data_IF_843807188476
#
_entry.id   IF_843807188476
#
_cell.length_a   1.000
_cell.length_b   1.000
_cell.length_c   1.000
_cell.angle_alpha   90.00
_cell.angle_beta   90.00
_cell.angle_gamma   90.00
#
_symmetry.space_group_name_H-M   'P 1'
#
loop_
_entity.id
_entity.type
_entity.pdbx_description
1 polymer ?
#
# COMPACT_ATOMS: atom_id res chain seq x y z
N UNK A 1 -7.27 6.93 -16.07
CA UNK A 1 -6.54 5.94 -14.67
C UNK A 1 -5.29 5.23 -15.74
N UNK A 2 -4.24 5.49 -14.96
CA UNK A 2 -3.33 4.47 -15.47
C UNK A 2 -3.37 3.50 -14.23
N UNK A 3 -3.91 2.28 -15.05
CA UNK A 3 -4.16 1.04 -14.10
C UNK A 3 -3.14 0.28 -14.49
N UNK A 4 -1.89 0.36 -15.80
CA UNK A 4 -0.50 -0.32 -15.66
C UNK A 4 0.35 0.26 -14.96
N UNK A 5 0.65 1.23 -14.38
CA UNK A 5 1.60 1.73 -13.85
C UNK A 5 1.74 0.89 -12.15
N UNK A 6 0.54 1.00 -11.63
CA UNK A 6 0.01 0.95 -10.20
C UNK A 6 0.56 1.70 -8.91
N UNK A 7 1.28 2.64 -9.57
CA UNK A 7 1.32 3.69 -8.10
C UNK A 7 0.95 4.81 -8.33
N UNK A 8 0.31 4.43 -6.82
CA UNK A 8 -1.03 5.86 -6.52
C UNK A 8 -0.26 6.65 -5.66
N UNK A 9 0.11 8.24 -6.57
CA UNK A 9 0.27 9.25 -5.13
C UNK A 9 -0.58 9.35 -4.22
N UNK A 10 0.22 9.19 -2.68
CA UNK A 10 -0.45 9.69 -1.82
C UNK A 10 -1.59 11.04 -1.93
N UNK A 11 -1.39 12.32 -2.73
CA UNK A 11 -1.70 13.24 -2.95
C UNK A 11 -3.24 13.45 -3.71
N UNK A 12 -2.91 12.13 -4.95
CA UNK A 12 -3.85 11.76 -5.60
C UNK A 12 -5.07 11.00 -4.87
N UNK A 13 -4.31 9.97 -4.13
CA UNK A 13 -5.43 9.41 -2.96
C UNK A 13 -5.85 10.30 -2.19
N UNK A 14 -5.64 11.00 -1.76
CA UNK A 14 -5.89 11.77 -0.67
C UNK A 14 -7.66 12.64 -1.28
N UNK A 15 -6.79 13.26 -2.47
CA UNK A 15 -7.61 14.46 -2.69
C UNK A 15 -9.11 13.52 -3.36
N UNK A 16 -8.86 12.30 -4.47
CA UNK A 16 -9.83 11.61 -4.39
C UNK A 16 -10.58 11.01 -3.94
N UNK A 17 -10.40 10.23 -2.58
CA UNK A 17 -10.89 9.67 -1.36
C UNK A 17 -11.74 10.74 -0.47
N UNK A 18 -11.13 12.30 -0.96
CA UNK A 18 -11.73 13.38 0.05
C UNK A 18 -13.05 13.58 -0.57
N UNK A 19 -13.07 13.54 -1.93
CA UNK A 19 -14.31 14.15 -2.80
C UNK A 19 -15.46 12.89 -2.22
N UNK A 20 -14.64 11.60 -2.47
CA UNK A 20 -15.44 10.58 -2.24
C UNK A 20 -16.08 10.44 -0.74
N UNK A 21 -15.61 11.00 0.33
CA UNK A 21 -16.03 10.70 1.54
C UNK A 21 -17.11 11.98 1.43
N UNK A 22 -17.06 12.77 1.17
CA UNK A 22 -18.02 14.55 0.77
C UNK A 22 -19.40 13.82 0.58
N UNK A 23 -19.04 12.84 -0.45
CA UNK A 23 -20.25 12.24 -1.12
C UNK A 23 -21.03 10.87 -0.39
N UNK A 24 -19.92 10.11 0.69
CA UNK A 24 -21.02 9.37 1.12
C UNK A 24 -20.80 9.16 2.94
N UNK A 25 -19.82 10.40 3.08
CA UNK A 25 -19.90 10.36 4.92
C UNK A 25 -20.97 10.75 5.83
N UNK A 26 -22.04 10.93 5.22
CA UNK A 26 -23.70 11.08 6.26
C UNK A 26 -24.03 9.53 6.19
N UNK A 27 -23.81 8.32 5.36
CA UNK A 27 -24.25 7.45 5.30
C UNK A 27 -23.55 6.08 5.82
N UNK A 28 -22.43 6.49 6.47
CA UNK A 28 -21.76 5.40 7.49
C UNK A 28 -21.06 5.91 8.75
N UNK A 29 -21.33 5.24 9.52
CA UNK A 29 -20.21 5.24 10.75
C UNK A 29 -18.78 4.63 10.98
N UNK A 30 -17.93 5.94 10.88
CA UNK A 30 -16.58 5.70 10.11
C UNK A 30 -15.81 4.98 11.18
N UNK A 31 -15.23 4.04 11.45
CA UNK A 31 -14.13 3.41 12.47
C UNK A 31 -12.55 3.48 11.84
N UNK A 32 -12.29 5.12 12.10
CA UNK A 32 -11.36 5.35 11.52
C UNK A 32 -9.70 4.54 12.13
N UNK A 33 -8.93 4.76 11.49
CA UNK A 33 -7.76 4.33 12.15
C UNK A 33 -7.56 5.50 12.96
N UNK A 34 -6.96 4.66 14.12
CA UNK A 34 -6.53 5.78 14.97
C UNK A 34 -4.80 5.42 15.74
N UNK A 35 -4.59 7.09 15.37
CA UNK A 35 -2.70 6.63 15.27
C UNK A 35 -2.09 6.40 16.95
N UNK A 36 -3.17 7.36 17.87
CA UNK A 36 -2.51 7.08 19.46
C UNK A 36 -2.49 6.26 19.78
N UNK A 37 -3.51 5.04 19.03
CA UNK A 37 -4.02 3.88 19.74
C UNK A 37 -3.03 3.01 18.77
N UNK A 38 -2.49 2.95 17.82
CA UNK A 38 -1.54 2.26 17.15
C UNK A 38 0.19 2.69 17.95
N UNK A 39 0.66 3.84 17.79
CA UNK A 39 1.70 3.94 18.92
C UNK A 39 2.16 3.82 19.65
N UNK A 40 0.83 3.40 20.80
CA UNK A 40 1.34 3.13 21.88
C UNK A 40 1.32 1.52 22.05
N UNK A 41 0.96 0.93 21.39
CA UNK A 41 0.76 -0.77 20.91
C UNK A 41 1.95 -1.97 20.05
N UNK A 42 2.60 -0.64 19.56
CA UNK A 42 3.26 -1.01 18.71
C UNK A 42 4.73 -1.09 18.91
N UNK A 43 5.32 -1.98 18.81
CA UNK A 43 6.88 -2.38 19.45
C UNK A 43 7.31 -1.64 18.41
N UNK A 44 8.78 -1.02 19.17
CA UNK A 44 9.63 -0.58 18.16
C UNK A 44 10.63 -2.05 17.98
N UNK A 45 10.71 -1.90 16.47
CA UNK A 45 11.09 -3.27 15.90
C UNK A 45 12.95 -2.77 15.54
N UNK A 46 13.17 -1.44 15.53
CA UNK A 46 14.06 -0.84 15.21
C UNK A 46 15.40 -1.22 15.27
N UNK A 47 16.39 -1.34 14.30
CA UNK A 47 17.76 -2.21 14.61
C UNK A 47 18.65 -1.46 15.62
N UNK A 48 19.05 -1.44 17.11
CA UNK A 48 19.74 -1.02 18.18
C UNK A 48 20.85 -0.30 17.63
N UNK A 49 21.06 -1.19 16.58
CA UNK A 49 22.69 -1.11 16.09
C UNK A 49 22.60 0.68 15.14
N UNK A 50 21.60 1.28 14.67
CA UNK A 50 21.33 1.95 13.89
C UNK A 50 20.97 3.21 14.67
N UNK A 51 21.98 3.06 16.10
CA UNK A 51 21.72 4.17 16.74
C UNK A 51 23.12 4.55 17.11
N UNK A 52 24.22 3.70 16.44
CA UNK A 52 25.79 3.75 16.48
C UNK A 52 26.40 4.99 15.55
N UNK A 53 26.95 5.91 15.63
CA UNK A 53 27.85 6.56 15.13
C UNK A 53 28.60 5.95 13.63
N UNK A 54 28.43 6.33 12.43
CA UNK A 54 29.27 5.28 12.05
C UNK A 54 31.10 6.35 11.57
N UNK A 55 31.25 5.61 10.98
CA UNK A 55 33.36 6.10 11.12
C UNK A 55 33.26 7.53 10.61
N UNK A 56 32.69 7.32 9.24
CA UNK A 56 33.03 8.25 8.69
C UNK A 56 31.91 9.36 8.25
N UNK A 57 30.82 9.04 9.37
CA UNK A 57 29.66 10.13 9.64
C UNK A 57 30.40 11.75 10.11
N UNK A 58 30.20 12.54 10.04
CA UNK A 58 30.37 14.13 11.02
C UNK A 58 29.52 14.27 12.44
N UNK A 59 29.39 14.87 13.11
CA UNK A 59 28.43 15.15 14.41
C UNK A 59 27.33 15.69 14.34
N UNK A 60 27.27 16.17 12.48
CA UNK A 60 26.18 16.94 11.94
C UNK A 60 25.19 16.00 11.37
N UNK A 61 25.71 15.25 10.37
CA UNK A 61 25.13 14.36 9.72
C UNK A 61 24.42 12.86 10.93
N UNK A 62 25.25 12.72 12.18
CA UNK A 62 24.48 11.76 12.99
C UNK A 62 23.71 12.54 13.63
N UNK A 63 23.71 13.86 14.36
CA UNK A 63 22.87 14.60 14.47
C UNK A 63 21.11 14.20 13.93
N UNK A 64 20.90 15.04 12.84
CA UNK A 64 20.29 14.85 11.64
C UNK A 64 19.68 13.68 11.81
N UNK A 65 20.71 12.21 11.25
CA UNK A 65 19.88 10.81 11.18
C UNK A 65 19.18 10.16 12.26
N UNK A 66 19.52 10.56 13.80
CA UNK A 66 19.52 10.43 14.88
C UNK A 66 17.73 11.39 15.12
N UNK A 67 17.65 12.05 14.57
CA UNK A 67 16.16 13.09 14.72
C UNK A 67 15.09 12.52 13.77
N UNK A 68 16.12 12.25 12.49
CA UNK A 68 15.04 11.59 11.37
C UNK A 68 14.67 10.10 12.14
N UNK A 69 15.52 9.39 12.60
CA UNK A 69 15.67 7.89 13.27
C UNK A 69 14.43 8.41 14.28
N UNK A 70 14.56 8.89 15.09
CA UNK A 70 13.72 8.98 16.35
C UNK A 70 12.07 9.74 15.71
N UNK A 71 11.93 10.28 15.13
CA UNK A 71 11.10 10.66 14.16
C UNK A 71 10.25 9.53 13.58
N UNK A 72 11.15 8.80 12.88
CA UNK A 72 10.53 7.94 12.06
C UNK A 72 9.11 7.34 12.42
N UNK A 73 9.44 6.38 13.63
CA UNK A 73 7.61 5.44 14.00
C UNK A 73 6.67 6.61 13.62
N UNK A 74 6.70 7.73 14.18
CA UNK A 74 5.85 8.58 14.25
C UNK A 74 4.94 9.07 12.63
N UNK A 75 6.45 9.13 12.09
CA UNK A 75 6.01 9.53 10.26
C UNK A 75 5.80 8.24 9.58
N UNK A 76 6.05 7.11 10.12
CA UNK A 76 5.44 6.35 9.40
C UNK A 76 3.85 5.45 9.78
N UNK A 77 3.75 5.82 10.77
CA UNK A 77 2.14 5.82 11.36
C UNK A 77 1.16 7.05 10.87
N UNK A 78 2.02 7.50 10.91
CA UNK A 78 0.86 9.14 9.78
C UNK A 78 0.94 8.29 8.24
N UNK A 79 1.51 7.85 8.20
CA UNK A 79 1.31 7.51 6.22
C UNK A 79 0.71 6.70 6.60
N UNK A 80 1.01 5.28 6.92
CA UNK A 80 -0.06 3.94 7.26
C UNK A 80 -1.04 4.52 7.73
N UNK A 81 -2.11 5.44 8.52
CA UNK A 81 -3.03 6.07 8.86
C UNK A 81 -3.61 6.43 7.62
N UNK A 82 -2.99 7.61 6.94
CA UNK A 82 -3.46 8.25 5.68
C UNK A 82 -4.00 7.40 4.95
N UNK A 83 -3.10 6.17 4.23
CA UNK A 83 -3.58 5.78 3.19
C UNK A 83 -4.30 4.10 3.95
N UNK A 84 -4.51 4.02 4.87
CA UNK A 84 -5.77 3.14 5.48
C UNK A 84 -7.20 3.62 5.62
N UNK A 85 -7.33 5.02 6.48
CA UNK A 85 -8.35 6.24 5.53
C UNK A 85 -8.64 6.44 4.12
N UNK A 86 -7.86 5.96 3.11
CA UNK A 86 -8.18 5.60 1.78
C UNK A 86 -8.80 4.67 1.33
N UNK A 87 -8.42 3.32 1.68
CA UNK A 87 -8.65 2.48 1.78
C UNK A 87 -10.30 2.10 2.39
N UNK A 88 -10.35 2.53 2.99
CA UNK A 88 -11.88 2.58 4.13
C UNK A 88 -12.50 3.41 3.17
N UNK A 89 -12.61 4.96 2.90
CA UNK A 89 -13.40 5.44 1.95
C UNK A 89 -13.72 4.52 0.56
N UNK A 90 -12.77 3.99 0.04
CA UNK A 90 -12.77 3.34 -1.41
C UNK A 90 -14.06 2.19 -1.16
N UNK A 91 -13.51 1.74 -0.06
CA UNK A 91 -14.73 0.30 0.15
C UNK A 91 -15.45 0.44 0.64
N UNK A 92 -15.78 1.66 1.27
CA UNK A 92 -17.49 2.24 1.57
C UNK A 92 -18.57 2.78 0.61
N UNK A 93 -17.24 3.30 -0.39
CA UNK A 93 -18.44 4.31 -1.72
C UNK A 93 -18.71 2.27 -2.69
N UNK A 94 -17.21 1.51 -2.70
CA UNK A 94 -18.06 0.54 -3.11
C UNK A 94 -18.99 -0.45 -2.88
N UNK A 95 -18.82 0.06 -1.52
CA UNK A 95 -20.23 -0.62 -0.84
C UNK A 95 -21.58 0.38 -1.35
N UNK A 96 -21.47 1.59 -1.08
CA UNK A 96 -22.45 1.99 -1.69
C UNK A 96 -23.05 2.14 -2.84
N UNK A 97 -22.52 2.20 -4.19
CA UNK A 97 -22.29 2.41 -5.06
C UNK A 97 -23.22 0.93 -5.89
N UNK A 98 -22.57 -0.09 -4.87
CA UNK A 98 -23.01 -1.67 -5.33
C UNK A 98 -24.11 -1.89 -4.72
N UNK A 99 -24.73 -1.38 -3.41
CA UNK A 99 -25.76 -1.41 -2.97
C UNK A 99 -27.37 -0.43 -3.46
N UNK A 100 -26.66 0.61 -4.02
CA UNK A 100 -27.78 1.29 -4.83
C UNK A 100 -27.53 0.55 -6.05
N UNK A 101 -26.50 -0.22 -6.79
CA UNK A 101 -27.21 -0.72 -8.39
C UNK A 101 -27.96 -2.21 -8.26
N UNK A 102 -27.63 -2.90 -6.64
CA UNK A 102 -28.56 -4.13 -6.13
C UNK A 102 -29.97 -3.60 -6.01
N UNK A 103 -30.37 -2.26 -5.58
CA UNK A 103 -31.11 -1.67 -5.30
C UNK A 103 -31.99 -1.49 -6.61
N UNK A 104 -31.37 -0.94 -8.12
CA UNK A 104 -32.23 -0.73 -9.33
C UNK A 104 -31.64 0.48 -9.64
N UNK A 105 -30.46 1.03 -9.06
CA UNK A 105 -30.89 2.55 -9.38
C UNK A 105 -29.16 2.16 -10.32
N UNK A 106 -29.52 3.49 -11.29
CA UNK A 106 -28.65 3.26 -12.78
C UNK A 106 -27.50 4.43 -12.24
N UNK A 107 -25.98 3.69 -12.30
CA UNK A 107 -24.88 4.27 -11.80
C UNK A 107 -24.23 4.93 -12.97
N UNK A 108 -24.81 5.64 -13.86
CA UNK A 108 -24.69 6.09 -15.18
C UNK A 108 -24.44 7.62 -14.73
N UNK A 109 -22.97 8.43 -15.69
CA UNK A 109 -23.22 9.99 -15.30
C UNK A 109 -22.62 10.62 -16.29
N UNK A 110 -22.32 11.14 -16.89
CA UNK A 110 -21.70 12.71 -18.03
C UNK A 110 -21.10 13.29 -17.44
N UNK A 111 -19.40 13.40 -17.72
CA UNK A 111 -18.41 14.39 -17.62
C UNK A 111 -17.92 14.80 -18.35
N UNK A 112 -17.75 16.29 -19.06
CA UNK A 112 -17.26 16.83 -19.92
C UNK A 112 -17.60 16.02 -21.57
N UNK A 113 -18.55 15.25 -21.65
CA UNK A 113 -19.09 15.12 -22.91
C UNK A 113 -18.90 13.53 -22.81
N UNK A 114 -18.12 12.87 -21.93
CA UNK A 114 -17.58 11.37 -22.04
C UNK A 114 -18.51 10.86 -20.37
N UNK A 115 -19.04 9.35 -21.47
CA UNK A 115 -19.99 8.66 -20.11
C UNK A 115 -18.96 7.88 -19.45
N UNK A 116 -19.63 7.89 -18.50
CA UNK A 116 -18.93 7.14 -17.13
C UNK A 116 -19.92 5.91 -16.87
N UNK A 117 -19.71 4.62 -16.55
CA UNK A 117 -20.52 3.79 -15.94
C UNK A 117 -19.93 2.81 -14.22
N UNK A 118 -20.36 3.28 -13.23
CA UNK A 118 -19.83 2.64 -11.89
C UNK A 118 -19.39 0.74 -12.36
N UNK A 119 -18.01 0.85 -12.03
CA UNK A 119 -17.27 -0.60 -12.54
C UNK A 119 -16.45 -0.81 -11.06
N UNK A 120 -17.19 -1.77 -10.55
CA UNK A 120 -16.80 -2.21 -9.02
C UNK A 120 -15.78 -2.29 -9.01
N UNK A 121 -15.07 -2.97 -9.98
CA UNK A 121 -13.51 -3.87 -10.17
C UNK A 121 -12.83 -2.69 -9.74
N UNK A 122 -12.88 -1.14 -10.52
CA UNK A 122 -12.02 -0.12 -10.72
C UNK A 122 -11.59 0.11 -8.94
N UNK A 123 -12.92 0.49 -7.90
CA UNK A 123 -13.40 0.77 -6.85
C UNK A 123 -12.14 0.02 -5.91
N UNK A 124 -12.52 -1.62 -6.32
CA UNK A 124 -11.78 -3.20 -5.22
C UNK A 124 -10.19 -2.81 -5.82
N UNK A 125 -9.34 -2.27 -6.52
CA UNK A 125 -8.28 -2.32 -7.19
C UNK A 125 -7.74 -1.24 -6.68
N UNK A 126 -8.41 -0.28 -6.50
CA UNK A 126 -8.17 0.95 -5.62
C UNK A 126 -7.87 0.72 -4.57
N UNK A 127 -9.09 0.39 -3.64
CA UNK A 127 -8.95 -0.44 -2.61
C UNK A 127 -7.57 -1.08 -2.34
N UNK A 128 -7.12 -1.77 -2.93
CA UNK A 128 -6.14 -2.76 -2.71
C UNK A 128 -4.64 -1.94 -2.54
N UNK A 129 -4.78 -1.18 -4.03
CA UNK A 129 -3.72 -0.07 -3.65
C UNK A 129 -2.78 0.70 -3.02
N UNK A 130 -4.86 1.19 -2.53
CA UNK A 130 -4.27 1.74 -1.22
C UNK A 130 -3.70 0.80 0.01
N UNK A 131 -4.06 0.24 0.15
CA UNK A 131 -3.87 -0.74 1.16
C UNK A 131 -1.99 -1.26 1.25
N UNK A 132 -2.03 -1.74 -0.35
CA UNK A 132 -0.37 -1.88 -0.42
C UNK A 132 0.80 -0.59 -0.60
N UNK A 133 -0.18 0.86 -0.73
CA UNK A 133 1.22 1.94 -0.56
C UNK A 133 1.20 2.19 0.20
N UNK A 134 0.29 1.94 1.53
CA UNK A 134 0.59 1.90 3.07
C UNK A 134 1.89 1.31 3.75
N UNK A 135 2.50 0.55 3.14
CA UNK A 135 3.53 -0.17 3.50
C UNK A 135 5.00 0.82 3.10
N UNK A 136 5.01 0.78 2.11
CA UNK A 136 5.69 1.57 0.85
C UNK A 136 5.62 1.21 -0.43
N UNK A 137 6.50 1.85 -1.19
CA UNK A 137 6.69 1.62 -2.52
C UNK A 137 7.33 0.03 -3.24
N UNK A 138 7.66 -0.70 -2.70
CA UNK A 138 7.93 -1.60 -2.54
C UNK A 138 7.04 -2.93 -2.69
N UNK A 139 6.21 -3.02 -1.83
CA UNK A 139 4.78 -3.91 -2.10
C UNK A 139 4.47 -4.26 -3.46
N UNK A 140 4.80 -3.90 -4.72
CA UNK A 140 4.22 -3.93 -6.11
C UNK A 140 4.31 -4.92 -6.85
N UNK A 141 4.50 -6.13 -6.09
CA UNK A 141 4.63 -7.51 -6.57
C UNK A 141 2.92 -8.35 -6.76
N UNK A 142 1.59 -7.82 -6.05
CA UNK A 142 1.05 -8.63 -5.97
C UNK A 142 -0.17 -7.85 -6.70
N UNK A 143 -0.78 -8.70 -7.35
CA UNK A 143 -2.07 -8.56 -8.56
C UNK A 143 -3.46 -8.77 -7.11
N UNK A 144 -4.24 -8.00 -7.36
CA UNK A 144 -5.36 -8.17 -6.25
C UNK A 144 -6.02 -9.52 -6.54
N UNK A 145 -6.24 -10.31 -5.93
CA UNK A 145 -6.91 -11.31 -5.86
C UNK A 145 -7.84 -11.49 -6.73
N UNK A 146 -8.75 -12.18 -7.88
CA UNK A 146 -9.56 -12.62 -8.89
C UNK A 146 -10.28 -13.51 -8.37
N UNK A 147 -11.45 -12.87 -8.50
CA UNK A 147 -13.10 -14.26 -8.37
C UNK A 147 -12.57 -15.79 -9.34
N UNK A 148 -12.89 -16.50 -8.68
CA UNK A 148 -11.70 -18.19 -9.14
C UNK A 148 -13.08 -18.43 -10.37
N UNK A 149 -14.39 -18.02 -10.66
CA UNK A 149 -15.40 -18.10 -12.03
C UNK A 149 -16.33 -16.96 -12.32
N UNK A 150 -16.80 -17.05 -13.20
CA UNK A 150 -18.17 -16.15 -13.48
C UNK A 150 -19.19 -16.15 -12.22
N UNK A 151 -18.70 -16.08 -11.32
CA UNK A 151 -20.47 -15.91 -10.51
C UNK A 151 -21.26 -14.72 -10.64
N UNK A 152 -22.50 -15.32 -10.79
CA UNK A 152 -23.46 -13.70 -11.35
C UNK A 152 -23.52 -13.07 -9.94
N UNK A 153 -22.65 -12.74 -9.47
CA UNK A 153 -22.38 -11.21 -8.83
C UNK A 153 -21.17 -10.60 -8.47
N UNK A 154 -20.71 -11.00 -10.07
CA UNK A 154 -19.04 -10.04 -9.80
C UNK A 154 -19.02 -8.53 -8.90
N UNK A 155 -19.51 -7.58 -9.17
CA UNK A 155 -19.76 -6.69 -8.25
C UNK A 155 -20.03 -6.87 -6.97
N UNK A 156 -20.65 -7.95 -6.58
CA UNK A 156 -20.56 -8.10 -4.86
C UNK A 156 -19.94 -9.18 -4.55
N UNK A 157 -19.20 -9.66 -5.45
CA UNK A 157 -17.86 -10.42 -4.85
C UNK A 157 -16.81 -8.75 -4.42
N UNK A 158 -16.34 -8.43 -5.26
CA UNK A 158 -15.46 -7.17 -5.07
C UNK A 158 -15.61 -6.27 -3.75
N UNK A 159 -17.41 -6.07 -3.66
CA UNK A 159 -17.65 -5.19 -2.57
C UNK A 159 -16.97 -6.34 -1.09
N UNK A 160 -17.71 -7.11 -1.44
CA UNK A 160 -17.39 -7.94 0.23
C UNK A 160 -15.89 -8.44 0.53
N UNK A 161 -15.17 -8.58 -0.56
CA UNK A 161 -13.60 -9.00 -0.46
C UNK A 161 -12.94 -7.27 -0.09
N UNK A 162 -13.30 -5.88 -0.60
CA UNK A 162 -12.69 -5.21 -0.44
C UNK A 162 -12.55 -4.71 1.13
N UNK A 163 -14.36 -5.17 1.75
CA UNK A 163 -14.85 -4.13 3.19
C UNK A 163 -14.17 -5.65 3.88
N UNK A 164 -14.26 -7.36 3.89
CA UNK A 164 -13.62 -7.90 4.60
C UNK A 164 -11.79 -7.39 4.95
N UNK A 165 -11.52 -7.45 3.42
CA UNK A 165 -9.71 -7.10 4.24
C UNK A 165 -9.66 -5.48 5.01
N UNK A 166 -10.07 -4.96 4.35
CA UNK A 166 -10.26 -3.17 5.22
C UNK A 166 -9.99 -3.47 6.49
N UNK A 167 -11.63 -4.01 7.06
CA UNK A 167 -11.76 -4.40 8.25
C UNK A 167 -10.68 -5.57 9.22
N UNK A 168 -10.11 -6.08 8.16
CA UNK A 168 -9.06 -6.90 9.14
C UNK A 168 -8.27 -6.31 9.22
N UNK A 169 -7.68 -5.59 8.01
CA UNK A 169 -6.48 -4.56 8.18
C UNK A 169 -6.49 -3.95 9.61
N UNK A 170 -7.57 -2.71 9.35
CA UNK A 170 -7.65 -1.50 10.06
C UNK A 170 -7.86 -2.08 11.41
N UNK A 171 -8.64 -3.78 11.43
CA UNK A 171 -8.12 -4.03 13.42
C UNK A 171 -7.25 -4.91 13.66
N UNK A 172 -5.97 -5.10 12.96
CA UNK A 172 -4.87 -5.45 13.16
C UNK A 172 -4.35 -4.83 13.40
N UNK A 173 -3.89 -3.29 12.42
CA UNK A 173 -3.05 -2.28 12.55
C UNK A 173 -3.47 -1.09 14.22
N UNK A 174 -4.99 -1.62 14.12
CA UNK A 174 -5.27 -0.86 15.47
C UNK A 174 -4.71 -1.36 16.90
N UNK A 175 -4.55 -2.61 16.52
CA UNK A 175 -3.56 -3.46 17.37
C UNK A 175 -2.12 -3.57 17.92
N UNK A 176 -1.64 -2.09 17.51
CA UNK A 176 -0.34 -2.24 16.98
C UNK A 176 0.69 -2.50 16.15
N UNK A 177 -0.09 -3.75 15.02
CA UNK A 177 0.90 -4.49 14.03
C UNK A 177 1.20 -3.35 12.87
N UNK A 178 2.35 -3.57 12.27
CA UNK A 178 2.98 -2.40 11.66
C UNK A 178 2.22 -3.15 10.07
N UNK A 179 2.00 -2.23 8.99
CA UNK A 179 1.39 -2.68 8.14
C UNK A 179 1.70 -3.76 6.98
N UNK A 180 3.31 -3.36 6.86
CA UNK A 180 4.23 -4.35 6.46
C UNK A 180 3.94 -5.90 7.16
N UNK A 181 3.64 -6.60 8.60
CA UNK A 181 3.49 -7.21 8.74
C UNK A 181 1.99 -8.09 8.70
N UNK A 182 0.90 -6.74 8.20
CA UNK A 182 -0.41 -7.52 8.09
C UNK A 182 -0.44 -7.63 6.90
N UNK A 183 0.11 -6.83 6.05
CA UNK A 183 0.47 -7.21 3.91
C UNK A 183 0.81 -7.70 4.01
N UNK A 184 1.62 -9.35 3.91
CA UNK A 184 2.65 -9.79 3.68
C UNK A 184 3.13 -9.59 2.07
N UNK A 185 4.32 -9.00 2.23
CA UNK A 185 5.12 -8.97 1.46
C UNK A 185 5.70 -9.78 0.81
N UNK A 186 5.51 -10.52 -0.73
CA UNK A 186 6.55 -11.22 -1.77
C UNK A 186 7.54 -10.05 -1.53
N UNK A 187 8.65 -10.54 -0.42
CA UNK A 187 10.02 -10.01 -0.50
C UNK A 187 10.82 -10.84 -2.11
N UNK A 188 11.75 -10.23 -2.35
CA UNK A 188 12.48 -10.90 -3.27
C UNK A 188 13.38 -12.03 -3.43
N UNK A 189 13.25 -12.29 -1.62
CA UNK A 189 13.84 -13.91 -1.58
C UNK A 189 12.53 -14.47 -2.09
N UNK A 190 11.97 -14.35 -1.78
CA UNK A 190 10.31 -15.16 -2.21
C UNK A 190 10.38 -15.32 -3.69
N UNK A 191 10.60 -14.41 -4.59
CA UNK A 191 11.03 -14.54 -5.85
C UNK A 191 12.27 -15.13 -6.37
N UNK A 192 13.15 -14.58 -5.61
CA UNK A 192 14.49 -15.32 -5.85
C UNK A 192 14.20 -17.35 -5.85
N UNK A 193 13.96 -17.72 -4.34
CA UNK A 193 13.71 -19.09 -4.76
C UNK A 193 12.35 -20.37 -5.25
N UNK A 194 11.72 -19.00 -5.95
CA UNK A 194 11.26 -19.86 -7.12
C UNK A 194 11.05 -19.64 -8.64
N UNK A 195 12.52 -19.02 -8.96
CA UNK A 195 12.53 -18.65 -10.53
C UNK A 195 14.20 -19.68 -10.76
N UNK A 196 14.00 -20.31 -11.81
CA UNK A 196 15.64 -20.77 -11.80
C UNK A 196 16.28 -19.21 -12.85
N UNK A 197 15.55 -18.72 -13.40
CA UNK A 197 15.75 -17.75 -14.47
C UNK A 197 16.52 -17.00 -13.73
N UNK A 198 16.36 -15.94 -12.45
CA UNK A 198 16.95 -15.37 -11.47
C UNK A 198 17.88 -15.64 -10.67
N UNK A 199 18.20 -16.64 -10.79
CA UNK A 199 19.64 -16.98 -10.25
C UNK A 199 20.65 -16.99 -11.39
N UNK A 200 20.37 -17.04 -13.03
CA UNK A 200 21.42 -16.52 -13.74
C UNK A 200 21.15 -15.14 -13.97
N UNK A 201 20.30 -14.13 -13.87
CA UNK A 201 20.83 -13.31 -13.55
C UNK A 201 21.13 -12.30 -12.19
N UNK A 202 21.15 -12.90 -11.31
CA UNK A 202 22.16 -12.55 -9.79
C UNK A 202 23.70 -13.12 -10.26
N UNK A 203 23.98 -14.23 -10.96
CA UNK A 203 25.18 -14.73 -11.44
C UNK A 203 25.83 -13.80 -12.33
N UNK A 204 24.98 -13.02 -13.25
CA UNK A 204 25.39 -12.47 -13.83
C UNK A 204 25.98 -11.22 -13.98
N UNK A 205 25.23 -10.85 -12.53
CA UNK A 205 25.13 -9.14 -12.14
C UNK A 205 26.24 -9.35 -11.07
N UNK A 206 26.62 -10.35 -10.16
CA UNK A 206 27.86 -10.64 -9.58
C UNK A 206 29.47 -11.20 -10.41
N UNK A 207 28.83 -11.61 -11.32
CA UNK A 207 29.79 -11.61 -12.52
C UNK A 207 30.59 -10.19 -13.12
N UNK A 208 29.05 -9.18 -13.28
CA UNK A 208 29.27 -7.60 -13.89
C UNK A 208 30.36 -7.37 -12.83
N UNK A 209 29.46 -7.09 -11.61
CA UNK A 209 30.55 -6.48 -10.19
C UNK A 209 32.25 -6.45 -10.17
N UNK A 210 32.12 -7.81 -10.59
CA UNK A 210 33.83 -8.72 -10.51
C UNK A 210 34.53 -8.02 -11.24
N UNK A 211 33.67 -8.10 -12.79
CA UNK A 211 34.27 -7.64 -13.81
C UNK A 211 35.15 -6.25 -13.50
N UNK A 212 34.00 -5.81 -12.90
CA UNK A 212 34.09 -3.73 -12.65
C UNK A 212 35.40 -3.89 -11.50
N UNK A 213 35.15 -4.23 -10.05
CA UNK A 213 36.31 -4.44 -9.65
C UNK A 213 37.88 -4.92 -9.85
N UNK A 214 37.91 -6.03 -10.43
CA UNK A 214 39.30 -6.38 -10.80
C UNK A 214 40.09 -5.26 -12.20
N UNK A 215 38.84 -4.42 -12.63
CA UNK A 215 39.35 -3.25 -14.01
C UNK A 215 39.86 -2.27 -12.92
N UNK A 216 39.67 -2.01 -11.53
CA UNK A 216 39.50 -1.21 -11.27
C UNK A 216 40.76 -1.67 -9.89
N UNK A 217 41.38 -2.61 -10.09
CA UNK A 217 42.67 -3.34 -9.02
C UNK A 217 43.93 -3.26 -10.03
N UNK A 218 43.82 -2.71 -11.77
CA UNK A 218 44.90 -2.80 -12.05
C UNK A 218 45.82 -1.98 -12.09
N UNK A 219 46.98 -1.94 -11.21
CA UNK A 219 47.89 -0.43 -11.51
C UNK A 219 48.59 -0.14 -13.22
N UNK A 220 48.65 0.99 -13.19
CA UNK A 220 48.62 1.52 -14.49
C UNK A 220 50.58 1.23 -14.74
#
# INVERSE_FOLDING_TARGET
>A
MRLDDTLLDYSEAHDTTKAMLALIKGHYVWDWPSKSSHLTLTKDDRDPEGRKKHPDEDDEEYTDRMQMWEAWPNKQARNEKGWLKCALISARVLDCLQTSRENGQSLRGTYKGSRYYFNPKIFYEYTWMCLNQGYGPHSWRQQPPKPETSETSLGSWYRNQALAKVKTVIARWNKGEKLGKIIPVITLDILLGRAPYIMEIKDRLEQAQQSIDDSRSRPL
#
